data_IF_093708576209
#
_entry.id   IF_093708576209
#
_cell.length_a   1.000
_cell.length_b   1.000
_cell.length_c   1.000
_cell.angle_alpha   90.00
_cell.angle_beta   90.00
_cell.angle_gamma   90.00
#
_symmetry.space_group_name_H-M   'P 1'
#
loop_
_entity.id
_entity.type
_entity.pdbx_description
1 polymer ?
#
# COMPACT_ATOMS: atom_id res chain seq x y z
N UNK A 1 -21.07 11.10 15.02
CA UNK A 1 -20.85 10.46 13.60
C UNK A 1 -20.04 10.65 13.06
N UNK A 2 -19.91 11.84 12.44
CA UNK A 2 -18.32 12.27 11.44
C UNK A 2 -17.16 11.80 12.04
N UNK A 3 -16.65 11.62 13.02
CA UNK A 3 -15.44 11.79 13.41
C UNK A 3 -14.95 10.15 14.04
N UNK A 4 -16.24 8.96 14.17
CA UNK A 4 -15.81 7.68 14.06
C UNK A 4 -15.93 7.35 12.42
N UNK A 5 -16.46 7.89 11.31
CA UNK A 5 -16.01 7.70 9.93
C UNK A 5 -14.56 8.10 9.37
N UNK A 6 -14.19 8.75 10.00
CA UNK A 6 -12.66 9.37 9.10
C UNK A 6 -12.17 8.92 10.17
N UNK A 7 -11.59 8.15 11.22
CA UNK A 7 -10.65 7.80 11.95
C UNK A 7 -10.22 6.63 11.30
N UNK A 8 -10.58 5.75 10.74
CA UNK A 8 -9.84 4.61 10.20
C UNK A 8 -9.22 4.99 8.86
N UNK A 9 -9.62 6.15 7.81
CA UNK A 9 -8.65 6.80 7.06
C UNK A 9 -7.93 7.18 7.40
N UNK A 10 -7.88 8.41 8.48
CA UNK A 10 -6.97 9.19 9.19
C UNK A 10 -5.92 8.12 9.45
N UNK A 11 -6.00 6.93 10.31
CA UNK A 11 -5.45 6.13 10.55
C UNK A 11 -4.34 5.24 9.56
N UNK A 12 -4.93 4.74 8.43
CA UNK A 12 -4.51 4.20 7.06
C UNK A 12 -3.29 5.49 6.37
N UNK A 13 -3.75 6.93 6.41
CA UNK A 13 -2.92 7.31 5.90
C UNK A 13 -1.74 8.11 6.58
N UNK A 14 -2.06 8.11 8.11
CA UNK A 14 -0.81 8.32 8.87
C UNK A 14 0.05 6.80 8.93
N UNK A 15 -0.52 5.69 9.21
CA UNK A 15 0.16 4.46 8.48
C UNK A 15 1.23 4.39 7.37
N UNK A 16 1.07 5.27 6.35
CA UNK A 16 0.99 5.19 5.01
C UNK A 16 2.25 6.15 4.92
N UNK A 17 1.93 7.22 5.73
CA UNK A 17 3.01 8.05 5.79
C UNK A 17 4.00 7.70 6.72
N UNK A 18 4.21 7.06 7.87
CA UNK A 18 5.11 6.27 8.58
C UNK A 18 6.05 4.94 8.09
N UNK A 19 5.49 4.05 7.34
CA UNK A 19 5.65 3.02 6.49
C UNK A 19 6.14 3.26 5.51
N UNK A 20 6.12 3.99 4.63
CA UNK A 20 6.25 4.55 3.10
C UNK A 20 6.49 6.05 2.99
N UNK A 21 7.90 6.01 2.87
CA UNK A 21 8.49 7.58 2.91
C UNK A 21 8.33 8.16 1.34
N UNK A 22 7.86 7.87 0.52
CA UNK A 22 6.94 8.01 -0.64
C UNK A 22 5.73 8.78 -0.79
N UNK A 23 5.25 8.44 0.14
CA UNK A 23 3.69 8.91 0.71
C UNK A 23 3.93 10.10 2.02
N UNK A 24 5.07 10.62 1.90
CA UNK A 24 5.38 11.70 3.40
C UNK A 24 4.95 12.70 2.00
N UNK A 25 4.80 13.99 2.33
CA UNK A 25 4.44 15.51 1.81
C UNK A 25 5.39 16.11 1.08
N UNK A 26 6.52 15.90 1.72
CA UNK A 26 8.01 16.40 1.54
C UNK A 26 8.78 15.37 1.14
N UNK A 27 8.99 14.65 0.08
CA UNK A 27 9.99 13.74 0.27
C UNK A 27 10.43 13.65 -1.79
N UNK A 28 12.06 13.31 -1.25
CA UNK A 28 12.55 13.02 -2.51
C UNK A 28 12.61 11.94 -3.18
N UNK A 29 12.26 11.09 -2.26
CA UNK A 29 11.64 9.38 -2.62
C UNK A 29 10.40 9.12 -3.68
N UNK A 30 10.12 10.04 -4.04
CA UNK A 30 8.57 10.39 -4.77
C UNK A 30 8.80 9.44 -5.76
N UNK A 31 7.69 8.43 -5.86
CA UNK A 31 7.40 7.72 -6.97
C UNK A 31 7.70 7.93 -8.51
N UNK A 32 8.35 8.15 -9.04
CA UNK A 32 8.42 8.83 -10.79
C UNK A 32 7.32 8.20 -11.59
N UNK A 33 6.97 7.32 -11.45
CA UNK A 33 5.88 6.41 -12.18
C UNK A 33 4.76 5.95 -11.10
N UNK A 34 3.35 6.21 -11.99
CA UNK A 34 2.20 5.92 -10.82
C UNK A 34 2.06 4.41 -10.49
N UNK A 35 2.78 3.40 -11.83
CA UNK A 35 2.91 2.22 -11.47
C UNK A 35 3.28 1.49 -10.07
N UNK A 36 4.33 2.41 -10.52
CA UNK A 36 5.40 2.19 -8.83
C UNK A 36 4.87 2.50 -7.36
N UNK A 37 3.62 3.48 -7.71
CA UNK A 37 3.20 3.91 -6.77
C UNK A 37 1.70 2.90 -6.00
N UNK A 38 1.22 2.55 -7.33
CA UNK A 38 0.54 1.66 -6.83
C UNK A 38 0.82 0.44 -6.59
N UNK A 39 2.26 -0.60 -6.90
CA UNK A 39 2.64 -1.69 -6.69
C UNK A 39 3.10 -1.37 -5.13
N UNK A 40 3.73 -0.70 -4.74
CA UNK A 40 4.13 -0.10 -3.35
C UNK A 40 3.11 0.10 -2.38
N UNK A 41 1.66 0.25 -2.82
CA UNK A 41 0.09 0.65 -2.27
C UNK A 41 -0.18 -1.10 -2.12
N UNK A 42 -0.01 -1.90 -3.21
CA UNK A 42 -0.69 -3.51 -3.05
C UNK A 42 0.37 -3.96 -1.59
N UNK A 43 1.67 -3.96 -2.41
CA UNK A 43 2.37 -4.46 -0.84
C UNK A 43 2.23 -3.80 0.53
N UNK A 44 1.92 -2.47 0.26
CA UNK A 44 1.74 -1.91 1.83
C UNK A 44 0.39 -2.95 2.53
N UNK A 45 -0.49 -2.99 1.31
CA UNK A 45 -1.97 -3.50 1.60
C UNK A 45 -1.75 -4.53 2.38
N UNK A 46 -1.02 -5.57 1.42
CA UNK A 46 -0.63 -6.93 2.35
C UNK A 46 0.06 -7.46 2.99
N UNK A 47 0.98 -6.60 3.51
CA UNK A 47 1.51 -5.97 4.74
C UNK A 47 0.82 -5.90 6.10
N UNK A 48 -0.30 -5.31 5.80
CA UNK A 48 -0.99 -4.51 6.88
C UNK A 48 -1.62 -5.24 7.10
N UNK A 49 -2.30 -6.31 5.99
CA UNK A 49 -3.82 -7.12 6.18
C UNK A 49 -3.42 -8.38 6.68
N UNK A 50 -2.27 -9.08 5.93
CA UNK A 50 -1.95 -10.68 6.29
C UNK A 50 -0.70 -10.94 6.86
N UNK A 51 -0.08 -9.96 6.95
CA UNK A 51 1.43 -10.46 7.69
C UNK A 51 1.84 -9.50 9.06
N UNK A 52 1.52 -8.20 9.34
CA UNK A 52 1.90 -7.31 10.33
C UNK A 52 0.47 -7.89 11.56
N UNK A 53 0.93 -8.26 12.62
CA UNK A 53 0.29 -7.79 13.71
C UNK A 53 -0.55 -6.85 14.11
N UNK A 54 -1.57 -6.81 14.93
CA UNK A 54 -2.47 -5.86 15.36
C UNK A 54 -1.57 -4.55 15.94
N UNK A 55 -1.04 -4.82 17.17
CA UNK A 55 -0.58 -4.24 17.71
C UNK A 55 1.04 -4.38 18.34
N UNK A 56 1.53 -3.33 18.35
CA UNK A 56 3.27 -3.88 18.91
C UNK A 56 3.68 -3.80 20.16
N UNK A 57 2.68 -2.81 20.99
CA UNK A 57 2.23 -2.33 22.34
C UNK A 57 1.55 -3.84 23.12
N UNK A 58 1.01 -4.27 22.46
CA UNK A 58 0.28 -5.40 23.14
C UNK A 58 0.39 -6.59 22.50
N UNK A 59 1.03 -7.56 22.84
CA UNK A 59 1.24 -8.46 21.56
C UNK A 59 -0.23 -9.28 21.04
N UNK A 60 -0.74 -8.68 20.17
CA UNK A 60 -1.73 -9.10 19.16
C UNK A 60 -1.45 -9.31 17.72
N UNK A 61 -0.86 -10.81 18.00
CA UNK A 61 -0.32 -11.25 16.34
C UNK A 61 -1.56 -11.19 15.71
N UNK A 62 -2.96 -10.91 16.07
CA UNK A 62 -3.63 -10.76 14.83
C UNK A 62 -3.65 -10.38 13.89
N UNK A 63 -3.92 -10.57 12.47
CA UNK A 63 -3.97 -9.77 11.37
C UNK A 63 -5.54 -8.76 11.02
N UNK A 64 -5.66 -8.03 10.51
CA UNK A 64 -6.74 -7.81 10.06
C UNK A 64 -7.65 -8.85 8.98
N UNK A 65 -6.73 -9.53 8.78
CA UNK A 65 -7.24 -10.70 7.69
C UNK A 65 -7.57 -11.82 8.33
N UNK A 66 -7.00 -12.14 9.60
CA UNK A 66 -7.17 -13.03 10.85
C UNK A 66 -8.84 -12.56 11.49
N UNK A 67 -9.46 -11.24 12.11
CA UNK A 67 -10.17 -10.36 12.44
C UNK A 67 -11.37 -10.37 11.80
N UNK A 68 -11.38 -11.01 10.25
CA UNK A 68 -12.42 -10.98 9.20
C UNK A 68 -12.63 -12.23 9.09
N UNK A 69 -11.65 -13.33 9.60
CA UNK A 69 -12.02 -14.68 9.29
C UNK A 69 -11.62 -15.05 7.94
N UNK A 70 -10.84 -14.48 7.58
CA UNK A 70 -10.18 -14.79 6.07
C UNK A 70 -8.87 -15.58 6.12
N UNK A 71 -8.30 -15.62 7.01
CA UNK A 71 -6.93 -16.55 7.15
C UNK A 71 -6.63 -16.73 8.73
N UNK A 72 -6.50 -18.40 9.59
CA UNK A 72 -6.06 -18.57 10.59
C UNK A 72 -4.85 -18.12 11.41
N UNK A 73 -3.91 -17.38 10.84
CA UNK A 73 -2.46 -17.27 10.93
C UNK A 73 -2.24 -15.92 9.97
N UNK A 74 -1.14 -15.64 10.77
CA UNK A 74 -0.26 -14.49 9.78
C UNK A 74 0.27 -15.03 8.83
N UNK A 75 0.30 -14.54 7.47
CA UNK A 75 0.94 -14.98 6.30
C UNK A 75 2.35 -14.58 6.53
N UNK A 76 3.88 -15.30 6.17
CA UNK A 76 4.89 -14.86 5.94
C UNK A 76 5.11 -13.84 5.17
N UNK A 77 6.12 -13.32 4.23
CA UNK A 77 6.43 -13.02 3.30
C UNK A 77 7.20 -14.38 2.18
N UNK A 78 7.54 -15.33 2.69
CA UNK A 78 7.41 -16.23 1.71
C UNK A 78 5.72 -17.29 1.53
N UNK A 79 5.12 -16.98 1.81
CA UNK A 79 4.18 -18.13 1.19
C UNK A 79 3.28 -16.34 0.51
N UNK A 80 3.48 -15.13 1.01
CA UNK A 80 3.10 -14.06 0.11
C UNK A 80 3.71 -14.00 -1.78
N UNK A 81 4.60 -14.34 -1.66
CA UNK A 81 5.84 -14.41 -2.63
C UNK A 81 5.69 -15.27 -3.77
N UNK A 82 5.10 -16.51 -2.87
CA UNK A 82 4.96 -17.72 -3.43
C UNK A 82 3.47 -18.18 -3.90
N UNK A 83 2.80 -17.01 -4.18
CA UNK A 83 1.22 -16.90 -4.85
C UNK A 83 1.55 -15.51 -5.93
N UNK A 84 0.56 -16.08 -6.95
CA UNK A 84 0.15 -14.76 -7.13
C UNK A 84 -1.17 -14.11 -6.34
N UNK A 85 -1.03 -12.72 -6.23
CA UNK A 85 -2.27 -11.97 -5.83
C UNK A 85 -3.84 -12.95 -5.81
N UNK A 86 -3.94 -12.47 -7.72
CA UNK A 86 -4.67 -12.58 -8.18
C UNK A 86 -4.57 -14.16 -9.21
N UNK A 87 -5.08 -15.11 -8.72
CA UNK A 87 -5.38 -15.94 -9.77
C UNK A 87 -5.76 -15.76 -11.08
N UNK A 88 -5.01 -16.19 -12.30
CA UNK A 88 -5.10 -16.38 -13.32
C UNK A 88 -7.01 -16.38 -14.75
N UNK A 89 -7.21 -16.97 -13.51
CA UNK A 89 -8.80 -17.50 -13.65
C UNK A 89 -9.67 -15.85 -13.48
N UNK A 90 -9.04 -15.44 -12.26
CA UNK A 90 -10.05 -14.53 -11.67
C UNK A 90 -10.47 -13.30 -12.74
N UNK A 91 -11.79 -13.11 -12.73
CA UNK A 91 -11.94 -11.68 -13.91
C UNK A 91 -11.67 -9.87 -12.93
N UNK A 92 -10.56 -9.80 -13.41
CA UNK A 92 -10.04 -8.26 -12.88
C UNK A 92 -11.02 -7.63 -14.08
N UNK A 93 -11.11 -5.95 -13.58
CA UNK A 93 -11.81 -4.45 -13.88
C UNK A 93 -10.47 -4.69 -15.21
N UNK A 94 -10.34 -4.20 -16.58
CA UNK A 94 -10.18 -3.58 -17.57
C UNK A 94 -8.68 -3.34 -17.33
N UNK A 95 -9.39 -2.20 -16.47
CA UNK A 95 -7.99 -1.25 -15.71
C UNK A 95 -6.73 -2.06 -15.09
N UNK A 96 -7.47 -2.91 -14.07
CA UNK A 96 -6.45 -3.00 -12.85
C UNK A 96 -6.07 -4.10 -14.01
N UNK A 97 -6.61 -5.30 -14.72
CA UNK A 97 -5.81 -5.95 -15.35
C UNK A 97 -4.71 -5.38 -16.20
N UNK A 98 -4.84 -4.55 -17.00
CA UNK A 98 -3.69 -3.65 -17.72
C UNK A 98 -2.37 -3.30 -16.87
N UNK A 99 -2.68 -2.82 -15.21
CA UNK A 99 -1.98 -2.39 -14.66
C UNK A 99 -0.95 -3.92 -14.02
N UNK A 100 -1.94 -4.54 -13.09
CA UNK A 100 -1.51 -5.63 -12.72
C UNK A 100 -0.43 -6.69 -13.65
N UNK A 101 -0.67 -7.01 -15.01
CA UNK A 101 -0.36 -8.08 -15.96
C UNK A 101 1.11 -6.76 -16.81
N UNK A 102 1.42 -5.69 -16.36
CA UNK A 102 1.83 -4.33 -16.97
C UNK A 102 2.20 -4.36 -18.33
N UNK A 103 0.92 -4.25 -18.49
CA UNK A 103 0.49 -4.21 -19.93
C UNK A 103 0.19 -2.78 -20.53
N UNK A 104 0.04 -2.22 -19.37
CA UNK A 104 0.09 -0.38 -19.27
C UNK A 104 1.40 0.07 -18.22
N UNK A 105 2.25 0.40 -18.99
CA UNK A 105 3.50 1.36 -18.30
C UNK A 105 3.21 3.11 -18.15
N UNK A 106 2.70 3.71 -16.98
CA UNK A 106 2.85 5.24 -17.16
C UNK A 106 4.03 5.73 -17.63
N UNK A 107 3.78 6.45 -18.62
CA UNK A 107 5.48 7.30 -18.73
C UNK A 107 6.07 8.10 -17.35
N UNK A 108 7.68 7.95 -16.68
CA UNK A 108 8.45 8.49 -15.96
C UNK A 108 8.06 10.19 -16.30
N UNK A 109 7.52 10.39 -14.69
CA UNK A 109 7.34 11.74 -14.53
C UNK A 109 8.93 12.06 -14.61
N UNK A 110 8.82 13.82 -15.37
CA UNK A 110 10.37 14.48 -15.14
C UNK A 110 11.22 14.78 -14.47
N UNK A 111 12.31 14.89 -14.11
CA UNK A 111 12.90 15.59 -12.71
C UNK A 111 11.94 17.05 -12.38
N UNK A 112 11.84 16.88 -11.76
CA UNK A 112 11.76 18.59 -10.86
C UNK A 112 13.41 19.38 -10.84
N UNK A 113 13.60 19.78 -11.66
CA UNK A 113 14.92 20.54 -11.84
C UNK A 113 15.02 22.04 -10.71
N UNK A 114 13.60 22.38 -10.54
CA UNK A 114 13.45 24.08 -9.93
C UNK A 114 12.79 23.61 -8.56
N UNK A 115 13.44 22.42 -7.77
CA UNK A 115 12.92 22.98 -6.32
C UNK A 115 13.22 23.55 -5.59
N UNK A 116 12.13 24.89 -6.06
CA UNK A 116 12.30 26.50 -5.00
C UNK A 116 11.51 25.66 -4.08
N UNK A 117 12.43 26.02 -2.94
CA UNK A 117 11.87 25.97 -1.38
C UNK A 117 11.29 26.98 -0.50
N UNK A 118 10.82 27.85 -1.70
CA UNK A 118 9.93 28.95 -1.59
C UNK A 118 8.24 28.46 -0.70
N UNK A 119 8.21 27.36 -1.11
CA UNK A 119 6.78 26.56 -0.30
C UNK A 119 6.87 25.53 0.75
N UNK A 120 8.22 25.44 1.21
CA UNK A 120 8.61 24.97 2.42
C UNK A 120 8.43 25.07 4.15
N UNK A 121 7.56 26.67 4.05
CA UNK A 121 6.90 27.09 5.16
C UNK A 121 6.02 27.65 5.06
#
# INVERSE_FOLDING_TARGET
>A
LRDALMFPSDRLHALLRHTAKHHTRETIAFPRRLNAALERGFVHAIWRDLVKGRSERKPDRRTPAMLLGLTDEPWSWSRVLGRRLFPAHHPLPASWAKLYRRDWVTPELGRNTRHTLIQAF
#
